data_IF_504561085071
#
_entry.id   IF_504561085071
#
_cell.length_a   1.000
_cell.length_b   1.000
_cell.length_c   1.000
_cell.angle_alpha   90.00
_cell.angle_beta   90.00
_cell.angle_gamma   90.00
#
_symmetry.space_group_name_H-M   'P 1'
#
loop_
_entity.id
_entity.type
_entity.pdbx_description
1 polymer ?
#
# COMPACT_ATOMS: atom_id res chain seq x y z
N UNK A 1 21.51 2.35 15.20
CA UNK A 1 22.87 1.99 15.36
C UNK A 1 24.06 2.37 15.50
N UNK A 2 24.90 1.48 15.95
CA UNK A 2 26.07 1.49 16.79
C UNK A 2 27.23 0.92 16.04
N UNK A 3 27.94 2.15 15.13
CA UNK A 3 28.67 2.00 13.92
C UNK A 3 30.36 0.45 14.83
N UNK A 4 30.02 0.83 15.67
CA UNK A 4 31.40 0.38 16.15
C UNK A 4 31.39 -1.05 16.85
N UNK A 5 29.91 -1.79 16.86
CA UNK A 5 29.76 -2.84 17.27
C UNK A 5 28.78 -3.95 16.02
N UNK A 6 28.81 -3.19 15.41
CA UNK A 6 28.49 -3.57 13.56
C UNK A 6 29.78 -3.82 12.93
N UNK A 7 30.95 -2.83 13.38
CA UNK A 7 32.12 -2.94 13.00
C UNK A 7 32.70 -4.39 12.99
N UNK A 8 32.95 -4.40 14.41
CA UNK A 8 32.94 -5.59 15.30
C UNK A 8 32.87 -6.73 14.16
N UNK A 9 31.29 -6.73 14.63
CA UNK A 9 30.42 -8.17 13.97
C UNK A 9 30.51 -8.23 13.22
N UNK A 10 30.87 -7.68 11.95
CA UNK A 10 30.95 -7.90 10.57
C UNK A 10 32.59 -8.39 10.31
N UNK A 11 33.33 -8.02 11.30
CA UNK A 11 35.04 -8.26 11.14
C UNK A 11 35.00 -10.19 11.51
N UNK A 12 33.92 -10.33 12.40
CA UNK A 12 34.07 -11.81 12.60
C UNK A 12 34.07 -12.68 11.63
N UNK A 13 34.29 -14.49 11.69
CA UNK A 13 34.30 -15.53 10.78
C UNK A 13 32.83 -15.35 10.17
N UNK A 14 31.83 -15.29 10.95
CA UNK A 14 30.47 -15.76 10.75
C UNK A 14 29.23 -14.18 11.28
N UNK A 15 29.66 -13.48 10.50
CA UNK A 15 28.61 -12.10 10.60
C UNK A 15 27.07 -12.97 10.02
N UNK A 16 26.55 -11.95 11.44
CA UNK A 16 24.97 -12.44 11.11
C UNK A 16 24.13 -12.48 9.97
N UNK A 17 24.05 -13.04 9.41
CA UNK A 17 23.19 -13.76 7.42
C UNK A 17 21.97 -12.36 7.67
N UNK A 18 21.72 -12.01 8.39
CA UNK A 18 20.65 -11.04 8.13
C UNK A 18 20.95 -9.41 8.02
N UNK A 19 22.53 -9.41 8.18
CA UNK A 19 22.95 -8.15 8.30
C UNK A 19 23.98 -7.74 6.59
N UNK A 20 24.01 -8.96 6.69
CA UNK A 20 25.07 -9.22 5.09
C UNK A 20 23.79 -9.07 3.75
N UNK A 21 23.06 -8.94 4.15
CA UNK A 21 21.52 -8.36 3.08
C UNK A 21 21.70 -7.09 2.81
N UNK A 22 22.45 -6.37 3.37
CA UNK A 22 23.13 -4.66 2.52
C UNK A 22 23.98 -4.72 2.36
N UNK A 23 25.00 -6.25 1.80
CA UNK A 23 26.17 -6.10 1.22
C UNK A 23 26.72 -7.00 1.47
N UNK A 24 27.99 -7.33 0.56
CA UNK A 24 29.25 -8.27 1.70
C UNK A 24 29.37 -7.34 2.82
N UNK A 25 30.38 -8.43 3.36
CA UNK A 25 31.10 -8.09 4.85
C UNK A 25 31.94 -7.02 4.41
N UNK A 26 33.09 -6.98 3.88
CA UNK A 26 33.86 -6.06 2.99
C UNK A 26 33.52 -5.01 2.53
N UNK A 27 32.37 -4.35 1.68
CA UNK A 27 31.95 -3.78 1.30
C UNK A 27 31.06 -2.88 2.45
N UNK A 28 30.41 -3.80 3.71
CA UNK A 28 29.90 -3.03 4.72
C UNK A 28 30.93 -2.06 5.71
N UNK A 29 32.12 -3.37 6.24
CA UNK A 29 33.19 -2.44 7.12
C UNK A 29 33.34 -1.39 6.55
N UNK A 30 34.10 -1.34 4.78
CA UNK A 30 34.70 -0.38 4.17
C UNK A 30 33.63 0.72 4.30
N UNK A 31 32.37 0.91 4.03
CA UNK A 31 31.38 2.11 4.04
C UNK A 31 31.31 2.45 5.46
N UNK A 32 31.37 1.79 7.00
CA UNK A 32 31.33 1.95 7.82
C UNK A 32 32.57 2.92 8.48
N UNK A 33 33.96 2.24 7.74
CA UNK A 33 35.24 3.07 7.98
C UNK A 33 34.99 4.47 6.85
N UNK A 34 34.89 4.44 5.85
CA UNK A 34 34.97 5.55 5.53
C UNK A 34 33.44 6.69 5.53
N UNK A 35 32.04 6.31 6.62
CA UNK A 35 31.65 7.64 7.40
C UNK A 35 32.62 7.74 9.09
N UNK A 36 33.27 6.74 9.21
CA UNK A 36 34.00 7.52 10.31
C UNK A 36 35.21 8.34 10.42
N UNK A 37 35.54 8.14 8.80
CA UNK A 37 36.57 9.09 7.98
C UNK A 37 35.37 10.53 7.76
N UNK A 38 35.01 10.50 7.44
CA UNK A 38 33.80 11.61 6.52
C UNK A 38 33.51 12.52 8.21
N UNK A 39 33.06 11.85 9.40
CA UNK A 39 32.69 12.49 10.72
C UNK A 39 33.84 12.71 11.41
N UNK A 40 35.05 12.59 11.14
CA UNK A 40 36.62 13.17 11.47
C UNK A 40 36.24 12.65 13.29
N UNK A 41 35.25 11.50 13.38
CA UNK A 41 35.07 10.73 14.90
C UNK A 41 35.35 9.06 14.75
N UNK A 42 36.08 8.33 15.36
CA UNK A 42 36.30 7.21 15.51
C UNK A 42 34.89 6.26 15.57
N UNK A 43 35.04 4.81 14.90
CA UNK A 43 33.49 4.24 14.71
C UNK A 43 32.89 3.97 16.09
N UNK A 44 33.51 3.60 17.04
CA UNK A 44 33.67 3.67 18.20
C UNK A 44 32.51 4.53 19.44
N UNK A 45 32.57 5.86 18.36
CA UNK A 45 31.77 6.68 19.21
C UNK A 45 30.55 6.82 18.36
N UNK A 46 30.49 6.81 16.70
CA UNK A 46 29.29 7.07 15.95
C UNK A 46 27.96 6.09 16.88
N UNK A 47 26.84 7.16 16.91
CA UNK A 47 25.83 6.40 17.09
C UNK A 47 24.43 7.49 16.19
N UNK A 48 23.99 6.46 15.37
CA UNK A 48 22.49 6.98 14.64
C UNK A 48 21.62 6.68 15.18
N UNK A 49 20.42 7.14 15.35
CA UNK A 49 18.78 6.17 15.69
C UNK A 49 18.18 6.91 14.57
N UNK A 50 16.93 6.62 14.08
CA UNK A 50 15.82 7.03 13.51
C UNK A 50 16.73 7.74 12.08
N UNK A 51 15.75 8.69 11.49
CA UNK A 51 16.53 9.49 10.07
C UNK A 51 17.56 10.26 10.32
N UNK A 52 18.51 10.36 11.46
CA UNK A 52 19.35 11.08 11.35
C UNK A 52 20.73 11.01 10.68
N UNK A 53 20.66 9.20 10.38
CA UNK A 53 21.73 8.92 9.03
C UNK A 53 20.76 9.88 7.51
N UNK A 54 20.02 9.41 7.37
CA UNK A 54 19.45 9.67 5.99
C UNK A 54 19.65 11.35 5.82
N UNK A 55 19.71 12.36 6.75
CA UNK A 55 19.42 13.55 7.30
C UNK A 55 21.24 13.86 6.57
N UNK A 56 21.87 13.39 7.40
CA UNK A 56 23.63 13.81 7.43
C UNK A 56 23.91 13.07 5.89
N UNK A 57 23.32 12.05 5.57
CA UNK A 57 23.37 11.56 4.10
C UNK A 57 23.04 11.74 3.08
N UNK A 58 22.51 13.15 2.84
CA UNK A 58 21.22 13.79 1.50
C UNK A 58 21.25 12.87 0.47
N UNK A 59 19.99 12.51 -0.62
CA UNK A 59 19.95 11.83 -1.25
C UNK A 59 20.89 12.26 -2.75
N UNK A 60 20.26 13.72 -2.32
CA UNK A 60 19.94 14.53 -3.79
C UNK A 60 21.57 15.58 -4.41
N UNK A 61 22.62 15.48 -3.16
CA UNK A 61 23.49 16.00 -3.09
C UNK A 61 24.85 15.16 -2.34
N UNK A 62 26.34 15.81 -3.07
CA UNK A 62 27.08 14.59 -2.33
C UNK A 62 27.67 15.65 -1.14
N UNK A 63 28.18 15.33 0.05
CA UNK A 63 28.32 16.49 1.25
C UNK A 63 29.90 16.19 1.02
N UNK A 64 30.26 17.54 1.15
CA UNK A 64 31.66 18.34 1.10
C UNK A 64 33.24 16.96 1.69
N UNK A 65 32.71 16.25 2.70
CA UNK A 65 32.94 15.30 3.32
C UNK A 65 33.07 13.80 2.39
N UNK A 66 32.23 13.79 1.82
CA UNK A 66 32.02 12.39 1.46
C UNK A 66 32.43 12.54 -0.18
N UNK A 67 32.39 13.81 -0.40
CA UNK A 67 33.18 13.99 -1.97
C UNK A 67 35.06 14.16 -1.91
N UNK A 68 34.99 14.57 -0.69
CA UNK A 68 36.61 14.22 -0.46
C UNK A 68 37.16 12.98 -0.84
N UNK A 69 36.34 12.06 0.22
CA UNK A 69 37.05 10.71 -0.15
C UNK A 69 36.33 9.63 -0.95
N UNK A 70 35.02 9.97 -1.61
CA UNK A 70 34.39 8.72 -2.37
C UNK A 70 34.67 9.70 -4.03
N UNK A 71 35.02 10.70 -4.01
CA UNK A 71 34.88 11.69 -5.68
C UNK A 71 33.24 12.25 -5.64
N UNK A 72 33.20 12.65 -6.70
CA UNK A 72 32.00 13.80 -7.05
C UNK A 72 31.04 12.68 -8.24
N UNK A 73 31.16 11.48 -8.00
CA UNK A 73 30.24 10.21 -8.82
C UNK A 73 29.28 9.86 -7.94
N UNK A 74 27.96 10.32 -8.11
CA UNK A 74 26.81 10.43 -7.82
C UNK A 74 26.79 8.82 -7.47
N UNK A 75 26.64 8.02 -8.55
CA UNK A 75 26.83 6.81 -8.49
C UNK A 75 27.06 5.83 -7.30
N UNK A 76 28.72 6.18 -6.92
CA UNK A 76 29.11 5.81 -5.69
C UNK A 76 28.76 6.27 -4.96
N UNK A 77 28.54 7.06 -4.26
CA UNK A 77 27.77 7.84 -3.35
C UNK A 77 26.48 6.94 -2.67
N UNK A 78 25.44 7.09 -3.62
CA UNK A 78 24.05 6.06 -3.53
C UNK A 78 24.33 5.38 -3.80
N UNK A 79 25.45 4.54 -3.72
CA UNK A 79 25.64 2.84 -3.73
C UNK A 79 26.08 2.84 -1.90
N UNK A 80 27.09 4.06 -1.37
CA UNK A 80 27.44 3.95 -0.42
C UNK A 80 26.27 4.32 0.66
N UNK A 81 25.90 5.14 0.55
CA UNK A 81 24.22 5.36 1.20
C UNK A 81 23.58 5.03 1.52
N UNK A 82 23.07 3.99 0.08
CA UNK A 82 22.49 2.95 0.31
C UNK A 82 22.30 1.92 1.29
N UNK A 83 23.82 1.47 1.53
CA UNK A 83 24.32 0.21 2.25
C UNK A 83 24.49 0.22 3.50
N UNK A 84 24.59 1.62 3.55
CA UNK A 84 24.80 2.03 5.34
C UNK A 84 23.24 2.13 5.68
N UNK A 85 22.02 2.80 5.26
CA UNK A 85 21.23 2.87 5.69
C UNK A 85 20.74 1.28 5.47
N UNK A 86 20.68 0.66 4.63
CA UNK A 86 20.35 -0.64 5.06
C UNK A 86 20.79 -1.76 5.65
N UNK A 87 22.29 -0.92 6.16
CA UNK A 87 22.72 -1.80 7.11
C UNK A 87 21.97 -1.11 8.79
N UNK A 88 21.58 -0.47 8.85
CA UNK A 88 20.73 0.52 9.96
C UNK A 88 19.66 0.19 9.86
N UNK A 89 19.09 0.14 9.45
CA UNK A 89 17.51 -1.00 9.45
C UNK A 89 17.41 -2.18 9.81
N UNK A 90 18.10 -3.33 9.24
CA UNK A 90 18.57 -4.19 9.26
C UNK A 90 19.21 -4.32 11.07
N UNK A 91 19.96 -3.62 11.07
CA UNK A 91 20.91 -3.28 12.77
C UNK A 91 19.70 -2.84 13.82
N UNK A 92 18.30 -2.12 13.48
CA UNK A 92 17.74 -0.98 14.22
C UNK A 92 16.44 -1.54 14.16
N UNK A 93 15.97 -1.99 13.34
CA UNK A 93 14.45 -2.42 12.73
C UNK A 93 13.99 -1.22 12.93
N UNK A 94 13.92 0.10 12.59
CA UNK A 94 13.58 1.19 12.43
C UNK A 94 13.28 1.86 11.50
N UNK A 95 12.41 2.64 11.65
CA UNK A 95 12.29 3.46 10.45
C UNK A 95 13.47 4.54 10.40
N UNK A 96 14.21 4.46 9.27
CA UNK A 96 15.40 4.96 8.71
C UNK A 96 15.67 6.14 7.64
N UNK A 97 14.71 6.12 6.51
CA UNK A 97 14.05 6.75 5.46
C UNK A 97 13.43 8.25 6.30
N UNK A 98 13.70 9.52 5.82
CA UNK A 98 12.73 10.62 6.12
C UNK A 98 11.42 10.17 5.52
N UNK A 99 11.48 9.71 4.06
CA UNK A 99 10.80 9.92 3.43
C UNK A 99 9.83 8.05 3.23
N UNK A 100 8.76 8.49 3.48
CA UNK A 100 8.10 6.73 3.76
C UNK A 100 8.40 5.74 2.75
N UNK A 101 8.03 6.32 1.14
CA UNK A 101 8.41 5.51 0.24
C UNK A 101 9.40 5.04 -0.15
N UNK A 102 10.69 5.87 0.42
CA UNK A 102 12.09 5.56 0.20
C UNK A 102 12.34 3.97 0.96
N UNK A 103 11.79 4.15 2.32
CA UNK A 103 11.45 3.56 3.10
C UNK A 103 10.95 2.46 3.10
N UNK A 104 10.28 2.12 2.47
CA UNK A 104 9.36 0.79 1.59
C UNK A 104 10.06 0.58 0.23
N UNK A 105 10.38 1.11 -0.68
CA UNK A 105 11.01 0.88 -1.34
C UNK A 105 12.30 0.06 -1.12
N UNK A 106 13.13 0.69 -0.05
CA UNK A 106 13.67 -0.49 0.49
C UNK A 106 13.50 -1.42 1.41
N UNK A 107 12.79 -1.79 2.08
CA UNK A 107 12.07 -2.67 2.27
C UNK A 107 11.65 -4.13 1.64
N UNK A 108 10.71 -3.42 0.33
CA UNK A 108 10.55 -4.47 -0.43
C UNK A 108 12.20 -4.59 -1.53
N UNK A 109 12.83 -4.20 -1.46
CA UNK A 109 14.55 -4.91 -1.98
C UNK A 109 14.89 -5.43 -1.55
N UNK A 110 15.08 -5.26 0.06
CA UNK A 110 15.79 -6.49 1.29
C UNK A 110 14.48 -7.41 0.85
N UNK A 111 13.62 -7.52 1.15
CA UNK A 111 12.62 -8.71 1.92
C UNK A 111 11.40 -8.99 0.74
N UNK A 112 11.74 -8.77 -0.40
CA UNK A 112 11.59 -9.16 -1.43
C UNK A 112 12.47 -9.43 -2.52
N UNK A 113 12.63 -8.67 -3.19
CA UNK A 113 13.45 -8.57 -4.13
C UNK A 113 13.59 -7.36 -5.25
N UNK A 114 15.18 -6.92 -5.61
CA UNK A 114 15.24 -5.67 -5.99
C UNK A 114 14.26 -4.94 -6.82
N UNK A 115 13.65 -5.85 -7.84
CA UNK A 115 12.51 -5.38 -9.08
C UNK A 115 11.28 -4.47 -7.90
N UNK A 116 10.97 -5.28 -6.90
CA UNK A 116 9.93 -4.86 -6.07
C UNK A 116 9.87 -3.62 -5.57
N UNK A 117 10.70 -2.28 -5.98
CA UNK A 117 10.86 -0.87 -4.94
C UNK A 117 9.89 -0.06 -6.35
N UNK A 118 9.98 -0.85 -7.58
CA UNK A 118 10.02 0.22 -8.52
C UNK A 118 7.98 0.61 -8.48
N UNK A 119 7.27 -0.69 -8.16
CA UNK A 119 5.41 0.44 -7.95
C UNK A 119 5.67 1.29 -6.92
N UNK A 120 6.36 1.27 -6.08
CA UNK A 120 5.87 2.16 -4.92
C UNK A 120 6.73 4.14 -5.86
N UNK A 121 6.52 4.49 -7.42
CA UNK A 121 7.01 5.35 -8.11
C UNK A 121 5.62 6.03 -8.02
N UNK A 122 4.53 4.79 -8.57
CA UNK A 122 3.04 5.22 -8.35
C UNK A 122 2.47 5.18 -7.42
N UNK A 123 2.68 4.64 -6.32
CA UNK A 123 2.27 4.80 -4.73
C UNK A 123 2.45 6.44 -4.41
N UNK A 124 3.85 6.90 -4.45
CA UNK A 124 4.00 8.43 -4.22
C UNK A 124 3.44 9.79 -5.10
N UNK A 125 3.18 9.25 -6.37
CA UNK A 125 2.61 9.90 -7.31
C UNK A 125 1.16 10.41 -6.74
N UNK A 126 0.33 9.47 -6.49
CA UNK A 126 -0.88 8.99 -6.15
C UNK A 126 -1.52 9.43 -4.47
N UNK A 127 -0.35 9.18 -3.29
CA UNK A 127 -0.51 9.75 -2.18
C UNK A 127 -0.19 11.24 -2.44
N UNK A 128 -1.12 12.38 -1.54
CA UNK A 128 -0.76 13.67 -2.07
C UNK A 128 -0.04 13.55 -0.12
N UNK A 129 1.06 14.67 -0.22
CA UNK A 129 1.58 14.99 0.50
C UNK A 129 0.87 15.03 2.31
N UNK A 130 -0.33 14.89 2.50
CA UNK A 130 -0.56 15.05 3.78
C UNK A 130 -1.12 13.27 4.26
N UNK A 131 -0.78 12.13 3.35
CA UNK A 131 -1.35 10.93 3.39
C UNK A 131 -0.19 9.99 3.33
N UNK A 132 0.16 9.57 4.48
CA UNK A 132 1.58 8.64 4.49
C UNK A 132 0.68 7.21 4.38
N UNK A 133 1.89 6.32 3.83
CA UNK A 133 1.66 5.13 3.39
C UNK A 133 0.64 4.29 4.54
N UNK A 134 1.37 4.41 5.83
CA UNK A 134 0.94 3.38 7.26
C UNK A 134 -0.82 3.76 7.41
N UNK A 135 -1.32 5.16 7.28
CA UNK A 135 -2.51 5.46 6.74
C UNK A 135 -3.55 5.08 5.82
N UNK A 136 -2.80 4.13 4.76
CA UNK A 136 -3.48 3.71 3.75
C UNK A 136 -4.69 3.08 4.06
N UNK A 137 -6.43 2.90 3.93
CA UNK A 137 -7.38 2.16 4.23
C UNK A 137 -7.52 1.73 3.25
N UNK A 138 -8.50 0.63 2.86
CA UNK A 138 -9.04 -0.63 1.96
C UNK A 138 -9.46 1.13 1.31
N UNK A 139 -10.64 1.50 1.75
CA UNK A 139 -11.68 2.39 1.68
C UNK A 139 -10.66 3.57 0.79
N UNK A 140 -9.72 3.63 0.92
CA UNK A 140 -8.55 5.05 0.59
C UNK A 140 -8.03 4.50 -0.60
N UNK A 141 -7.75 3.06 -0.55
CA UNK A 141 -7.00 2.95 -1.65
C UNK A 141 -8.16 2.65 -2.63
N UNK A 142 -9.34 1.98 -2.64
CA UNK A 142 -10.49 2.05 -3.72
C UNK A 142 -10.68 3.52 -4.33
N UNK A 143 -10.84 4.75 -3.66
CA UNK A 143 -10.85 6.09 -4.22
C UNK A 143 -9.86 6.22 -4.83
N UNK A 144 -8.46 6.61 -4.20
CA UNK A 144 -7.23 6.61 -5.15
C UNK A 144 -7.70 5.74 -6.73
N UNK A 145 -7.39 4.28 -6.77
CA UNK A 145 -7.82 3.57 -7.47
C UNK A 145 -8.60 4.31 -8.75
N UNK A 146 -9.96 4.72 -8.42
CA UNK A 146 -11.08 5.52 -9.05
C UNK A 146 -10.73 6.81 -9.88
N UNK A 147 -9.81 7.50 -9.96
CA UNK A 147 -8.89 8.46 -9.97
C UNK A 147 -7.77 8.13 -11.41
N UNK A 148 -7.49 6.74 -11.56
CA UNK A 148 -6.67 6.10 -12.20
C UNK A 148 -6.73 5.56 -13.09
N UNK A 149 -6.39 5.40 -14.51
CA UNK A 149 -6.41 4.34 -15.80
C UNK A 149 -5.11 3.76 -16.26
N UNK A 150 -5.47 3.04 -16.99
CA UNK A 150 -4.11 2.12 -17.66
C UNK A 150 -3.15 1.55 -16.68
N UNK A 151 -1.82 1.90 -17.30
CA UNK A 151 -0.53 1.52 -16.70
C UNK A 151 -0.23 2.13 -15.43
N UNK A 152 -1.22 3.68 -15.12
CA UNK A 152 -1.29 3.79 -13.82
C UNK A 152 -1.61 2.88 -13.04
N UNK A 153 -3.00 2.69 -12.84
CA UNK A 153 -3.19 2.41 -12.41
C UNK A 153 -3.10 0.94 -11.96
N UNK A 154 -2.46 0.24 -13.09
CA UNK A 154 -2.00 -1.13 -12.53
C UNK A 154 -0.79 -1.21 -12.03
N UNK A 155 -0.17 0.08 -11.93
CA UNK A 155 1.31 -0.30 -10.84
C UNK A 155 0.96 0.41 -9.89
N UNK A 156 -0.32 1.11 -9.27
CA UNK A 156 -0.79 1.45 -8.13
C UNK A 156 -1.39 -0.21 -7.67
N UNK A 157 -1.65 -0.81 -8.05
CA UNK A 157 -2.36 -1.81 -7.72
C UNK A 157 -1.06 -3.38 -7.29
N UNK A 158 -0.27 -3.01 -8.51
CA UNK A 158 0.85 -4.04 -7.45
C UNK A 158 1.91 -3.23 -6.47
N UNK A 159 1.86 -1.82 -6.38
CA UNK A 159 2.14 -1.15 -5.42
C UNK A 159 1.39 -1.89 -4.08
N UNK A 160 0.08 -1.47 -3.85
CA UNK A 160 -0.43 -2.44 -2.63
C UNK A 160 -0.66 -3.86 -2.74
N UNK A 161 -0.27 -4.27 -3.78
CA UNK A 161 0.18 -6.19 -3.87
C UNK A 161 1.28 -6.21 -2.92
N UNK A 162 2.51 -4.90 -3.15
CA UNK A 162 4.32 -5.48 -2.70
C UNK A 162 3.87 -5.11 -0.68
N UNK A 163 2.72 -4.01 -1.01
CA UNK A 163 2.42 -3.97 0.92
C UNK A 163 1.97 -4.69 1.43
N UNK A 164 1.19 -5.31 0.59
CA UNK A 164 0.31 -6.77 1.39
C UNK A 164 1.65 -7.54 2.06
N UNK A 165 2.27 -8.18 0.95
CA UNK A 165 3.21 -9.08 0.88
C UNK A 165 4.41 -8.75 1.85
N UNK A 166 4.74 -7.25 2.39
CA UNK A 166 5.34 -6.57 2.72
C UNK A 166 4.94 -6.61 4.80
N UNK A 167 3.82 -7.07 4.56
CA UNK A 167 2.99 -7.32 5.99
C UNK A 167 3.48 -8.88 6.73
N UNK A 168 4.13 -9.90 5.60
CA UNK A 168 4.70 -10.91 6.37
C UNK A 168 6.12 -11.10 6.50
N UNK A 169 6.78 -9.75 6.71
CA UNK A 169 8.12 -9.29 7.12
C UNK A 169 8.03 -8.91 8.82
N UNK A 170 8.79 -9.61 9.30
CA UNK A 170 8.59 -9.36 10.48
C UNK A 170 9.55 -7.74 10.57
N UNK A 171 10.53 -7.40 9.75
CA UNK A 171 11.54 -6.16 9.20
C UNK A 171 10.44 -5.05 9.30
N UNK A 172 9.68 -5.40 8.34
CA UNK A 172 8.79 -4.33 7.49
C UNK A 172 7.50 -3.67 8.59
N UNK A 173 7.39 -4.49 9.15
CA UNK A 173 6.19 -4.76 10.60
C UNK A 173 6.99 -3.73 11.74
N UNK A 174 8.44 -3.54 12.10
CA UNK A 174 8.78 -3.11 13.20
C UNK A 174 9.19 -1.61 13.03
N UNK A 175 8.87 -1.19 11.55
CA UNK A 175 9.67 0.35 10.63
C UNK A 175 8.21 1.23 11.25
N UNK A 176 6.97 1.03 11.34
CA UNK A 176 5.97 1.37 11.55
C UNK A 176 5.22 1.65 9.97
N UNK A 177 5.76 1.54 8.98
CA UNK A 177 5.54 2.10 7.60
C UNK A 177 4.46 1.28 6.74
N UNK A 178 4.17 0.21 7.30
CA UNK A 178 2.73 -0.22 6.85
C UNK A 178 1.54 0.09 6.99
N UNK A 179 0.44 -0.18 6.40
CA UNK A 179 -0.63 0.00 6.36
C UNK A 179 -1.20 -0.66 8.06
N UNK A 180 -2.42 -0.09 8.84
CA UNK A 180 -3.00 -1.49 10.15
C UNK A 180 -2.96 -2.40 9.75
N UNK A 181 -3.69 -3.02 8.24
CA UNK A 181 -4.27 -3.73 7.76
C UNK A 181 -3.86 -3.95 6.71
N UNK A 182 -4.10 -5.17 6.07
CA UNK A 182 -3.97 -5.38 4.75
C UNK A 182 -4.89 -5.02 3.28
N UNK A 183 -4.41 -4.40 2.99
CA UNK A 183 -5.33 -4.02 2.28
C UNK A 183 -6.55 -4.86 1.02
N UNK A 184 -5.47 -6.25 0.72
CA UNK A 184 -6.27 -7.08 -0.19
C UNK A 184 -6.44 -6.51 -1.63
N UNK A 185 -6.67 -7.22 -2.48
CA UNK A 185 -7.18 -6.56 -4.03
C UNK A 185 -8.48 -6.00 -3.92
N UNK A 186 -8.23 -5.06 -4.94
CA UNK A 186 -8.68 -3.99 -4.87
C UNK A 186 -10.05 -4.65 -6.21
N UNK A 187 -11.29 -3.93 -6.38
CA UNK A 187 -12.54 -4.69 -6.93
C UNK A 187 -12.19 -4.34 -8.20
N UNK A 188 -12.29 -4.79 -9.50
CA UNK A 188 -12.14 -4.82 -10.79
C UNK A 188 -13.02 -3.46 -11.52
N UNK A 189 -12.58 -2.52 -12.36
CA UNK A 189 -13.73 -1.30 -12.81
C UNK A 189 -15.13 -1.86 -13.31
N UNK A 190 -15.11 -2.98 -13.56
CA UNK A 190 -16.09 -3.88 -13.88
C UNK A 190 -17.60 -3.92 -12.65
N UNK A 191 -16.55 -3.85 -11.62
CA UNK A 191 -17.53 -4.83 -10.70
C UNK A 191 -18.71 -4.12 -9.88
N UNK A 192 -19.54 -3.86 -9.34
CA UNK A 192 -20.42 -2.74 -8.82
C UNK A 192 -19.87 -1.95 -7.68
N UNK A 193 -19.13 -2.65 -6.86
CA UNK A 193 -18.29 -2.43 -5.44
C UNK A 193 -17.63 -0.91 -6.20
N UNK A 194 -17.01 -0.80 -7.26
CA UNK A 194 -16.11 -0.01 -7.62
C UNK A 194 -16.67 1.22 -7.78
N UNK A 195 -17.99 0.72 -8.81
CA UNK A 195 -18.75 2.16 -9.57
C UNK A 195 -19.62 2.97 -8.17
N UNK A 196 -20.38 1.76 -7.09
CA UNK A 196 -21.19 2.43 -6.34
C UNK A 196 -21.01 1.99 -4.83
N UNK A 197 -20.03 2.65 -4.17
CA UNK A 197 -19.57 2.14 -2.66
C UNK A 197 -21.01 2.27 -1.79
N UNK A 198 -21.34 0.61 -1.17
CA UNK A 198 -22.72 0.46 -0.52
C UNK A 198 -22.47 1.15 0.36
N UNK A 199 -23.95 1.66 1.00
CA UNK A 199 -24.17 2.79 2.45
C UNK A 199 -23.63 1.47 3.74
N UNK A 200 -23.73 1.69 4.76
CA UNK A 200 -23.21 1.32 5.69
C UNK A 200 -24.27 -0.07 6.35
N UNK A 201 -25.70 0.23 6.07
CA UNK A 201 -26.22 -0.87 6.20
C UNK A 201 -26.66 -1.87 5.27
N UNK A 202 -26.44 -1.72 4.05
CA UNK A 202 -25.84 -2.24 2.97
C UNK A 202 -24.50 -3.27 2.85
N UNK A 203 -23.43 -2.23 3.14
CA UNK A 203 -22.63 -2.97 3.41
C UNK A 203 -21.93 -3.69 4.05
N UNK A 204 -22.83 -4.08 5.61
CA UNK A 204 -22.71 -4.78 6.46
C UNK A 204 -23.69 -6.03 6.22
N UNK A 205 -25.05 -6.13 5.13
CA UNK A 205 -25.22 -7.50 5.06
C UNK A 205 -24.74 -7.75 4.13
N UNK A 206 -23.72 -7.34 3.22
CA UNK A 206 -23.18 -7.43 2.05
C UNK A 206 -22.21 -8.47 2.56
N UNK A 207 -21.19 -7.87 3.48
CA UNK A 207 -20.20 -8.88 4.24
C UNK A 207 -20.70 -10.28 4.70
N UNK A 208 -21.67 -10.09 5.20
CA UNK A 208 -22.28 -11.46 5.97
C UNK A 208 -23.23 -12.34 4.78
N UNK A 209 -23.92 -11.97 3.92
CA UNK A 209 -23.94 -12.50 2.67
C UNK A 209 -23.84 -13.39 2.12
N UNK A 210 -24.39 -14.38 1.38
CA UNK A 210 -23.63 -15.70 0.18
C UNK A 210 -23.39 -14.91 -0.89
N UNK A 211 -22.36 -15.00 -1.27
CA UNK A 211 -21.84 -14.81 -3.06
C UNK A 211 -22.77 -14.09 -3.69
N UNK A 212 -23.86 -15.29 -4.19
CA UNK A 212 -24.93 -14.77 -5.00
C UNK A 212 -25.99 -13.75 -4.26
N UNK A 213 -26.04 -13.81 -3.18
CA UNK A 213 -26.86 -12.79 -2.38
C UNK A 213 -26.17 -11.34 -2.84
N UNK A 214 -24.72 -11.22 -2.21
CA UNK A 214 -23.58 -10.11 -2.24
C UNK A 214 -23.93 -9.40 -3.87
N UNK A 215 -23.54 -10.43 -4.84
CA UNK A 215 -23.71 -9.36 -6.35
C UNK A 215 -25.30 -9.23 -6.23
N UNK A 216 -26.27 -9.38 -5.89
CA UNK A 216 -27.57 -9.54 -5.67
C UNK A 216 -27.74 -7.50 -5.38
N UNK A 217 -26.90 -7.62 -3.89
CA UNK A 217 -27.22 -6.10 -3.29
C UNK A 217 -26.54 -5.12 -3.95
N UNK A 218 -24.95 -5.55 -4.22
CA UNK A 218 -24.83 -4.51 -5.08
C UNK A 218 -24.92 -3.89 -6.56
N UNK A 219 -25.90 -4.93 -7.19
CA UNK A 219 -26.36 -4.66 -8.71
C UNK A 219 -27.94 -3.97 -8.19
N UNK A 220 -28.21 -4.19 -7.04
CA UNK A 220 -29.55 -3.54 -6.93
C UNK A 220 -29.42 -2.39 -6.40
N UNK A 221 -28.59 -1.85 -5.67
CA UNK A 221 -28.42 -0.51 -4.86
C UNK A 221 -28.14 0.18 -6.17
N UNK A 222 -27.04 -0.17 -6.97
CA UNK A 222 -26.65 0.46 -8.37
C UNK A 222 -27.61 0.75 -9.30
N UNK A 223 -28.37 -0.16 -9.44
CA UNK A 223 -29.80 0.32 -10.43
C UNK A 223 -30.46 1.55 -9.59
N UNK A 224 -31.03 1.18 -8.21
CA UNK A 224 -31.48 2.18 -7.60
C UNK A 224 -31.26 3.60 -7.39
N UNK A 225 -29.99 3.63 -7.52
CA UNK A 225 -29.44 5.34 -7.40
C UNK A 225 -29.54 5.58 -9.24
N UNK A 226 -29.45 5.04 -10.05
CA UNK A 226 -29.37 5.02 -11.34
C UNK A 226 -30.80 5.53 -11.57
N UNK A 227 -31.96 5.18 -11.18
CA UNK A 227 -33.11 5.40 -11.34
C UNK A 227 -33.73 6.57 -10.38
N UNK A 228 -32.60 7.12 -9.63
CA UNK A 228 -32.89 8.06 -8.87
C UNK A 228 -33.45 7.58 -7.49
N UNK A 229 -33.90 6.72 -6.85
CA UNK A 229 -34.35 5.90 -5.68
C UNK A 229 -34.50 6.52 -4.66
N UNK A 230 -32.43 6.74 -4.73
CA UNK A 230 -32.12 7.21 -3.12
C UNK A 230 -31.12 8.21 -3.75
N UNK A 231 -30.72 9.32 -3.21
CA UNK A 231 -29.27 10.02 -3.43
C UNK A 231 -28.18 9.35 -2.88
N UNK A 232 -26.84 9.60 -3.04
CA UNK A 232 -25.49 9.42 -2.57
C UNK A 232 -25.35 9.19 -1.23
N UNK A 233 -26.22 9.74 -0.48
CA UNK A 233 -26.06 10.22 0.85
C UNK A 233 -26.74 9.73 1.57
N UNK A 234 -27.86 8.38 0.92
CA UNK A 234 -28.96 7.92 2.28
C UNK A 234 -28.53 6.37 2.33
N UNK A 235 -28.40 6.17 3.70
CA UNK A 235 -28.39 5.02 4.33
C UNK A 235 -29.47 3.96 4.39
N UNK A 236 -29.80 3.65 3.27
CA UNK A 236 -30.81 2.41 2.84
C UNK A 236 -30.60 1.36 3.61
N UNK A 237 -31.87 0.57 4.24
CA UNK A 237 -31.75 -0.85 4.64
C UNK A 237 -31.80 -1.48 3.45
N UNK A 238 -32.35 -2.73 3.36
CA UNK A 238 -32.56 -3.92 2.41
C UNK A 238 -34.12 -3.89 2.09
N UNK A 239 -35.24 -3.53 3.14
CA UNK A 239 -36.36 -3.27 3.10
C UNK A 239 -36.51 -2.36 2.88
N UNK A 240 -36.01 -1.40 2.69
CA UNK A 240 -35.93 0.40 2.05
C UNK A 240 -35.52 0.34 0.94
N UNK A 241 -34.76 -0.30 0.31
CA UNK A 241 -34.09 -0.71 -1.04
C UNK A 241 -35.16 -1.26 -1.58
N UNK A 242 -35.98 -2.47 -1.20
CA UNK A 242 -37.19 -3.66 -1.63
C UNK A 242 -38.61 -2.67 -1.07
N UNK A 243 -38.77 -1.49 -0.61
CA UNK A 243 -40.35 -1.23 -0.79
C UNK A 243 -41.24 -1.38 -2.29
N UNK A 244 -41.96 -1.77 -1.93
CA UNK A 244 -43.73 -1.95 -2.73
C UNK A 244 -43.07 -1.46 -4.39
N UNK A 245 -43.11 0.05 -3.47
CA UNK A 245 -42.44 1.45 -5.18
C UNK A 245 -41.05 1.17 -5.70
N UNK A 246 -40.38 0.26 -5.00
CA UNK A 246 -38.74 0.57 -5.64
C UNK A 246 -38.67 -0.96 -6.09
N UNK A 247 -39.31 -2.24 -6.04
CA UNK A 247 -39.83 -3.36 -6.55
C UNK A 247 -40.15 -2.98 -7.81
N UNK A 248 -41.42 -2.45 -7.94
CA UNK A 248 -42.02 -2.26 -9.83
C UNK A 248 -40.97 -1.64 -10.14
N UNK A 249 -40.23 -1.12 -10.17
CA UNK A 249 -39.45 0.20 -10.77
C UNK A 249 -37.66 -0.65 -11.16
N UNK A 250 -37.46 -1.48 -10.04
CA UNK A 250 -36.45 -2.07 -10.38
C UNK A 250 -36.86 -3.40 -11.21
N UNK A 251 -37.93 -3.88 -10.92
CA UNK A 251 -38.32 -5.25 -11.96
C UNK A 251 -37.87 -4.71 -13.65
N UNK A 252 -38.86 -3.60 -13.53
CA UNK A 252 -39.52 -3.20 -15.28
C UNK A 252 -38.00 -1.98 -15.69
N UNK A 253 -36.95 -2.36 -15.00
CA UNK A 253 -35.80 -1.45 -15.74
C UNK A 253 -35.00 -2.31 -16.64
N UNK A 254 -34.28 -1.89 -17.51
CA UNK A 254 -33.05 -2.45 -18.43
C UNK A 254 -32.34 -2.01 -17.68
N UNK A 255 -31.09 -2.11 -16.87
CA UNK A 255 -30.15 -2.08 -17.10
C UNK A 255 -28.95 -1.30 -17.52
N UNK A 256 -29.03 -1.81 -18.78
CA UNK A 256 -28.35 -1.06 -20.46
C UNK A 256 -28.87 0.65 -20.33
N UNK A 257 -29.96 0.80 -20.14
CA UNK A 257 -30.57 2.27 -20.05
C UNK A 257 -29.99 3.07 -19.51
N UNK A 258 -29.30 2.50 -18.07
CA UNK A 258 -28.34 3.11 -16.96
C UNK A 258 -26.96 3.53 -17.63
N UNK A 259 -26.62 3.17 -18.45
CA UNK A 259 -25.26 2.67 -18.57
C UNK A 259 -24.78 1.54 -17.98
N UNK A 260 -25.19 0.53 -17.31
CA UNK A 260 -24.91 -0.37 -16.56
C UNK A 260 -25.11 -1.56 -18.12
N UNK A 261 -23.73 -1.82 -19.34
CA UNK A 261 -24.22 -2.15 -20.34
C UNK A 261 -24.58 -3.93 -20.22
N UNK A 262 -23.62 -4.70 -19.05
CA UNK A 262 -22.77 -6.06 -18.08
C UNK A 262 -24.10 -6.63 -18.49
N UNK A 263 -25.12 -6.18 -17.55
CA UNK A 263 -26.17 -6.49 -16.86
C UNK A 263 -27.45 -6.73 -17.79
N UNK A 264 -27.82 -8.32 -18.20
CA UNK A 264 -28.74 -8.01 -18.98
C UNK A 264 -30.11 -7.98 -18.23
N UNK A 265 -31.20 -8.19 -18.50
CA UNK A 265 -32.83 -7.56 -18.00
C UNK A 265 -32.76 -9.14 -17.19
N UNK A 266 -32.78 -9.88 -18.24
CA UNK A 266 -33.31 -11.44 -17.29
C UNK A 266 -32.37 -11.54 -16.50
N UNK A 267 -31.26 -11.40 -16.24
CA UNK A 267 -30.32 -11.85 -14.25
C UNK A 267 -30.54 -10.27 -13.95
N UNK A 268 -30.73 -9.50 -14.22
CA UNK A 268 -31.08 -8.13 -13.35
C UNK A 268 -32.40 -8.74 -12.81
N UNK A 269 -33.80 -9.01 -13.40
CA UNK A 269 -34.79 -9.86 -12.54
C UNK A 269 -34.16 -10.84 -11.37
N UNK A 270 -33.43 -11.77 -12.05
CA UNK A 270 -32.92 -12.48 -10.99
C UNK A 270 -32.65 -12.12 -10.07
N UNK A 271 -31.59 -11.28 -9.74
CA UNK A 271 -31.12 -10.43 -8.64
C UNK A 271 -31.95 -9.76 -8.10
N UNK A 272 -33.23 -9.25 -8.08
CA UNK A 272 -34.29 -8.80 -7.33
C UNK A 272 -35.18 -9.45 -6.71
N UNK A 273 -35.65 -10.30 -7.41
CA UNK A 273 -36.13 -11.72 -7.05
C UNK A 273 -35.12 -12.66 -5.79
N UNK A 274 -33.74 -12.69 -5.84
CA UNK A 274 -33.00 -12.87 -4.97
C UNK A 274 -33.20 -12.08 -3.46
N UNK A 275 -32.82 -10.68 -3.66
CA UNK A 275 -33.36 -9.87 -2.83
C UNK A 275 -34.33 -9.71 -2.10
N UNK A 276 -35.76 -9.91 -3.20
CA UNK A 276 -37.15 -10.19 -1.96
C UNK A 276 -37.24 -11.30 -1.05
N UNK A 277 -36.60 -12.51 -1.93
CA UNK A 277 -36.22 -13.47 -1.20
C UNK A 277 -35.49 -13.43 0.46
N UNK A 278 -34.28 -12.84 -0.05
CA UNK A 278 -33.60 -12.40 1.16
C UNK A 278 -34.25 -11.75 2.49
N UNK A 279 -34.77 -10.46 1.71
CA UNK A 279 -35.68 -9.70 2.53
C UNK A 279 -36.86 -10.39 3.43
N UNK A 280 -37.38 -10.98 3.14
CA UNK A 280 -39.22 -12.40 3.58
C UNK A 280 -38.81 -12.87 4.46
N UNK A 281 -37.04 -13.15 4.45
CA UNK A 281 -36.30 -14.30 5.85
C UNK A 281 -35.81 -13.75 6.56
N UNK A 282 -35.51 -12.08 6.70
CA UNK A 282 -35.22 -11.37 7.64
C UNK A 282 -36.07 -11.05 8.45
N UNK A 283 -37.62 -11.20 8.63
CA UNK A 283 -38.71 -11.13 8.92
C UNK A 283 -38.98 -12.25 10.00
#
# INVERSE_FOLDING_TARGET
MDCGALFEELSCSEPRKALTRAGSWFALTTDLSILAKMEATPLMMLRYSGTMLCERLPADDIPKAARKILGGEFARYRGFRRRLLDLQLLATRSRVDEDPIRGLQRLARLEIRPSAENPFYELRRVLNATLEPCELSRRIAIDLDKNLTGLNRQTFRAALGTLDRLHGSALAQATGLLPKNIIGFLPKPSDNAYITPLPQKLAQLHETAEPPLRSAISAGYRVALGLQLFNDDEDPTLKELLSERNIERLMNTDPASLGIKRLKPATFRAYVNRLIKACSKMN
#
